data_IF_830460617356
#
_entry.id   IF_830460617356
#
_cell.length_a   1.000
_cell.length_b   1.000
_cell.length_c   1.000
_cell.angle_alpha   90.00
_cell.angle_beta   90.00
_cell.angle_gamma   90.00
#
_symmetry.space_group_name_H-M   'P 1'
#
loop_
_entity.id
_entity.type
_entity.pdbx_description
1 polymer ?
#
# COMPACT_ATOMS: atom_id res chain seq x y z
N UNK A 1 16.72 2.57 3.45
CA UNK A 1 16.92 0.96 2.76
C UNK A 1 15.88 -0.16 3.17
N UNK A 2 15.59 -0.59 2.46
CA UNK A 2 14.50 -2.13 3.32
C UNK A 2 15.48 -2.95 3.60
N UNK A 3 15.68 -3.26 5.21
CA UNK A 3 16.69 -3.41 5.30
C UNK A 3 16.37 -5.27 5.81
N UNK A 4 15.30 -5.42 5.82
CA UNK A 4 14.48 -7.09 5.73
C UNK A 4 13.78 -7.82 5.24
N UNK A 5 14.66 -8.37 3.81
CA UNK A 5 13.35 -9.32 2.86
C UNK A 5 13.45 -10.32 4.26
N UNK A 6 12.20 -11.32 4.07
CA UNK A 6 12.54 -12.96 4.79
C UNK A 6 12.94 -13.35 4.00
N UNK A 7 13.72 -14.23 4.64
CA UNK A 7 14.85 -15.45 4.15
C UNK A 7 14.17 -16.68 3.23
N UNK A 8 13.83 -16.55 1.47
CA UNK A 8 12.92 -17.08 0.79
C UNK A 8 14.12 -17.92 0.16
N UNK A 9 14.17 -19.32 0.49
CA UNK A 9 14.80 -20.24 -0.38
C UNK A 9 14.31 -20.75 -1.73
N UNK A 10 13.06 -20.17 -2.00
CA UNK A 10 12.98 -20.46 -3.38
C UNK A 10 13.42 -18.60 -4.27
N UNK A 11 14.30 -18.36 -5.24
CA UNK A 11 14.58 -17.37 -5.43
C UNK A 11 13.53 -16.80 -6.69
N UNK A 12 12.60 -17.20 -6.92
CA UNK A 12 11.53 -16.53 -8.50
C UNK A 12 10.83 -16.12 -6.97
N UNK A 13 10.37 -16.90 -5.90
CA UNK A 13 9.16 -16.14 -5.01
C UNK A 13 10.07 -14.77 -4.45
N UNK A 14 11.64 -14.82 -4.23
CA UNK A 14 12.76 -14.13 -3.79
C UNK A 14 12.45 -12.51 -4.53
N UNK A 15 12.84 -13.33 -6.33
CA UNK A 15 12.54 -11.68 -6.73
C UNK A 15 11.51 -11.46 -7.35
N UNK A 16 10.33 -11.74 -7.17
CA UNK A 16 9.28 -11.31 -7.73
C UNK A 16 8.57 -10.69 -6.31
N UNK A 17 9.29 -10.66 -5.06
CA UNK A 17 8.98 -10.28 -3.86
C UNK A 17 9.80 -8.91 -3.66
N UNK A 18 10.66 -9.06 -4.30
CA UNK A 18 11.84 -8.01 -4.28
C UNK A 18 11.20 -6.55 -5.74
N UNK A 19 10.62 -7.27 -7.15
CA UNK A 19 9.89 -6.16 -7.38
C UNK A 19 8.40 -5.66 -6.96
N UNK A 20 7.76 -6.76 -6.14
CA UNK A 20 6.26 -5.84 -6.00
C UNK A 20 6.52 -5.04 -4.18
N UNK A 21 8.04 -5.06 -3.60
CA UNK A 21 8.34 -4.08 -2.74
C UNK A 21 9.29 -2.99 -3.52
N UNK A 22 9.64 -2.97 -4.76
CA UNK A 22 10.05 -1.77 -5.60
C UNK A 22 9.27 -1.17 -6.07
N UNK A 23 7.51 -1.52 -6.26
CA UNK A 23 6.89 -1.05 -7.31
C UNK A 23 5.66 -0.01 -6.17
N UNK A 24 6.17 -0.70 -4.81
CA UNK A 24 5.16 -0.12 -3.47
C UNK A 24 5.90 1.16 -3.40
N UNK A 25 5.04 2.25 -3.07
CA UNK A 25 5.13 3.23 -2.72
C UNK A 25 6.17 3.91 -1.24
N UNK A 26 7.13 4.49 -1.31
CA UNK A 26 8.31 4.88 -0.35
C UNK A 26 7.81 4.06 1.01
N UNK A 27 6.47 5.12 1.12
CA UNK A 27 5.66 5.60 2.60
C UNK A 27 5.25 4.17 3.11
N UNK A 28 5.01 3.12 2.05
CA UNK A 28 3.95 2.20 2.29
C UNK A 28 4.87 0.99 2.44
N UNK A 29 6.67 1.45 2.19
CA UNK A 29 7.71 -0.22 2.31
C UNK A 29 7.99 -0.77 2.92
N UNK A 30 7.57 -0.29 4.27
CA UNK A 30 8.62 -1.11 5.37
C UNK A 30 7.14 -1.90 5.40
N UNK A 31 5.71 -1.41 6.02
CA UNK A 31 4.51 -1.83 5.99
C UNK A 31 4.09 -2.98 4.38
N UNK A 32 4.65 -2.81 3.93
CA UNK A 32 4.62 -3.98 3.00
C UNK A 32 5.46 -4.89 3.13
N UNK A 33 6.75 -4.74 3.75
CA UNK A 33 7.47 -5.48 4.14
C UNK A 33 7.45 -6.78 5.60
N UNK A 34 7.00 -5.88 6.37
CA UNK A 34 6.19 -6.33 7.40
C UNK A 34 4.97 -7.68 6.94
N UNK A 35 4.18 -7.04 6.06
CA UNK A 35 3.23 -8.11 5.56
C UNK A 35 4.04 -8.87 5.11
N UNK A 36 5.00 -9.21 3.97
CA UNK A 36 5.86 -10.52 3.69
C UNK A 36 6.52 -10.89 4.58
N UNK A 37 6.39 -10.79 5.37
CA UNK A 37 7.67 -11.43 6.72
C UNK A 37 6.25 -12.45 7.75
N UNK A 38 4.63 -11.55 7.51
CA UNK A 38 3.93 -12.40 8.07
C UNK A 38 3.25 -13.43 7.40
N UNK A 39 3.25 -13.29 5.88
CA UNK A 39 2.92 -14.00 5.18
C UNK A 39 3.98 -15.30 5.08
N UNK A 40 4.90 -15.08 5.26
CA UNK A 40 6.54 -16.20 5.01
C UNK A 40 6.39 -16.96 6.11
N UNK A 41 6.16 -16.44 7.24
CA UNK A 41 5.61 -17.48 8.99
C UNK A 41 4.69 -17.97 8.58
N UNK A 42 3.77 -17.67 8.06
CA UNK A 42 2.37 -18.57 8.06
C UNK A 42 2.18 -19.78 6.69
N UNK A 43 3.43 -19.80 5.94
CA UNK A 43 3.70 -20.46 4.82
C UNK A 43 2.77 -19.73 3.70
N UNK A 44 1.77 -18.87 3.72
CA UNK A 44 1.86 -18.10 2.41
C UNK A 44 2.89 -17.09 1.65
N UNK A 45 2.55 -16.74 0.05
CA UNK A 45 3.11 -16.60 -0.93
C UNK A 45 3.27 -14.67 -0.44
N UNK A 46 4.51 -14.24 -0.20
CA UNK A 46 4.89 -13.11 0.62
C UNK A 46 4.22 -11.88 -0.42
N UNK A 47 5.11 -12.22 -1.40
CA UNK A 47 4.88 -11.39 -2.59
C UNK A 47 3.54 -10.99 -3.52
N UNK A 48 2.57 -12.16 -3.14
CA UNK A 48 0.90 -12.02 -3.24
C UNK A 48 0.70 -11.13 -2.21
N UNK A 49 0.84 -10.95 -0.55
CA UNK A 49 0.30 -10.55 0.22
C UNK A 49 0.63 -9.10 0.25
N UNK A 50 2.24 -8.63 -0.55
CA UNK A 50 2.55 -7.17 -0.59
C UNK A 50 1.73 -6.51 -1.71
N UNK A 51 1.46 -7.70 -2.87
CA UNK A 51 0.55 -7.08 -3.74
C UNK A 51 -0.76 -6.76 -3.54
N UNK A 52 -1.54 -7.53 -2.63
CA UNK A 52 -2.65 -7.36 -1.68
C UNK A 52 -2.37 -6.16 -0.97
N UNK A 53 -2.30 -5.64 -0.05
CA UNK A 53 -1.78 -4.95 0.82
C UNK A 53 -1.64 -3.43 -0.14
N UNK A 54 -0.56 -3.37 -1.05
CA UNK A 54 -0.26 -2.42 -2.10
C UNK A 54 -1.71 -1.88 -2.81
N UNK A 55 -2.64 -3.20 -3.51
CA UNK A 55 -3.86 -3.14 -3.72
C UNK A 55 -4.78 -1.92 -2.45
N UNK A 56 -4.72 -2.80 -1.48
CA UNK A 56 -5.48 -2.17 -0.56
C UNK A 56 -5.28 -0.65 -0.19
N UNK A 57 -4.45 -0.46 0.20
CA UNK A 57 -4.06 1.35 0.15
C UNK A 57 -3.95 1.71 -0.74
N UNK A 58 -3.73 1.73 -2.42
CA UNK A 58 -4.25 2.51 -3.65
C UNK A 58 -6.05 2.59 -3.44
N UNK A 59 -6.51 1.52 -2.98
CA UNK A 59 -7.98 1.90 -3.07
C UNK A 59 -8.00 2.73 -2.21
N UNK A 60 -7.39 2.92 -0.56
CA UNK A 60 -7.83 3.65 0.19
C UNK A 60 -7.81 4.85 0.40
N UNK A 61 -6.36 4.92 -0.48
CA UNK A 61 -6.33 6.74 -0.99
C UNK A 61 -6.97 7.33 -2.04
N UNK A 62 -7.56 6.24 -2.92
CA UNK A 62 -8.40 7.39 -4.10
C UNK A 62 -9.89 7.22 -3.08
N UNK A 63 -10.74 6.27 -1.97
CA UNK A 63 -11.55 6.67 -1.28
C UNK A 63 -10.95 8.54 -0.50
N UNK A 64 -10.52 8.20 0.10
CA UNK A 64 -9.52 9.24 0.62
C UNK A 64 -9.51 10.65 -0.11
N UNK A 65 -9.08 10.25 -1.25
CA UNK A 65 -9.45 11.76 -2.04
C UNK A 65 -10.69 12.10 -2.67
N UNK A 66 -11.39 11.18 -3.00
CA UNK A 66 -12.92 10.93 -3.59
C UNK A 66 -13.51 12.04 -2.26
N UNK A 67 -13.08 11.45 -0.89
CA UNK A 67 -13.91 12.19 0.15
C UNK A 67 -13.66 13.27 0.56
N UNK A 68 -11.86 13.89 0.34
CA UNK A 68 -11.87 15.12 0.64
C UNK A 68 -12.26 16.23 -0.19
N UNK A 69 -12.38 15.71 -2.01
CA UNK A 69 -13.27 16.24 -2.67
C UNK A 69 -14.07 17.04 -2.97
N UNK A 70 -14.99 15.99 -2.12
CA UNK A 70 -16.48 16.38 -1.59
C UNK A 70 -16.69 17.58 -0.63
N UNK A 71 -15.92 17.28 0.68
CA UNK A 71 -15.22 18.16 1.48
C UNK A 71 -15.14 19.95 1.05
N UNK A 72 -14.22 19.34 0.45
CA UNK A 72 -13.82 21.07 -0.47
C UNK A 72 -14.64 21.62 -1.27
N UNK A 73 -15.52 20.95 -2.21
CA UNK A 73 -17.07 21.64 -2.69
C UNK A 73 -18.03 21.92 -2.05
N UNK A 74 -18.29 21.14 -0.29
CA UNK A 74 -19.16 21.94 0.47
C UNK A 74 -18.96 23.05 1.11
N UNK A 75 -17.25 23.32 1.51
CA UNK A 75 -16.85 24.63 1.74
C UNK A 75 -17.15 25.69 1.08
N UNK A 76 -16.67 25.75 -0.66
CA UNK A 76 -17.02 26.40 -1.42
C UNK A 76 -18.06 27.02 -1.40
N UNK A 77 -19.45 25.95 -1.55
CA UNK A 77 -20.91 26.15 -1.41
C UNK A 77 -20.96 26.99 0.03
N UNK A 78 -20.99 27.50 0.83
CA UNK A 78 -20.87 28.06 1.76
C UNK A 78 -20.59 29.70 2.02
N UNK A 79 -19.51 29.76 1.43
CA UNK A 79 -19.27 31.05 1.21
C UNK A 79 -20.06 32.01 -0.16
N UNK A 80 -20.91 31.74 -1.03
CA UNK A 80 -21.52 31.98 -2.40
C UNK A 80 -22.72 32.56 -1.81
N UNK A 81 -23.66 32.09 -0.05
CA UNK A 81 -24.57 32.76 -0.15
C UNK A 81 -24.77 33.52 1.31
N UNK A 82 -23.42 34.17 1.60
CA UNK A 82 -23.56 35.49 2.41
C UNK A 82 -22.99 36.76 1.88
N UNK A 83 -23.84 37.06 0.76
CA UNK A 83 -23.82 38.23 0.17
C UNK A 83 -25.07 39.60 -0.26
#
# INVERSE_FOLDING_TARGET
>A
MITHIPPMTDARTAAKLKLELRLTPGVDREDAAQEAWLAHMEGRNPARAVNTFAQRERRYRRRQRAVGGRAEVLGATEHCHAR
#
